data_IF_326190255372
#
_entry.id   IF_326190255372
#
_cell.length_a   1.000
_cell.length_b   1.000
_cell.length_c   1.000
_cell.angle_alpha   90.00
_cell.angle_beta   90.00
_cell.angle_gamma   90.00
#
_symmetry.space_group_name_H-M   'P 1'
#
loop_
_entity.id
_entity.type
_entity.pdbx_description
1 polymer ?
#
# COMPACT_ATOMS: atom_id res chain seq x y z
N UNK A 1 -10.27 3.86 -18.23
CA UNK A 1 -8.58 4.54 -18.37
C UNK A 1 -8.95 6.00 -16.99
N UNK A 2 -9.33 6.82 -18.00
CA UNK A 2 -9.60 7.90 -17.41
C UNK A 2 -9.57 7.95 -16.10
N UNK A 3 -10.36 7.07 -15.32
CA UNK A 3 -11.18 6.99 -13.95
C UNK A 3 -10.31 6.92 -13.04
N UNK A 4 -9.24 5.66 -13.43
CA UNK A 4 -8.52 5.07 -12.64
C UNK A 4 -7.52 5.55 -12.94
N UNK A 5 -6.77 6.39 -14.17
CA UNK A 5 -5.57 7.45 -13.60
C UNK A 5 -6.15 8.59 -12.88
N UNK A 6 -7.52 9.59 -12.50
CA UNK A 6 -7.55 9.83 -11.66
C UNK A 6 -8.09 9.45 -10.17
N UNK A 7 -8.08 8.35 -9.77
CA UNK A 7 -7.49 7.70 -8.41
C UNK A 7 -6.16 7.38 -7.92
N UNK A 8 -5.57 6.84 -9.02
CA UNK A 8 -3.94 6.81 -8.97
C UNK A 8 -3.52 8.13 -8.67
N UNK A 9 -3.83 8.94 -9.31
CA UNK A 9 -2.91 10.76 -9.46
C UNK A 9 -3.56 11.04 -7.78
N UNK A 10 -4.56 11.04 -7.35
CA UNK A 10 -5.50 11.22 -6.13
C UNK A 10 -4.16 10.43 -5.24
N UNK A 11 -4.05 9.14 -4.90
CA UNK A 11 -3.81 8.51 -4.17
C UNK A 11 -2.21 8.74 -3.95
N UNK A 12 -1.33 9.46 -5.32
CA UNK A 12 -0.38 10.05 -5.17
C UNK A 12 -0.14 10.90 -4.67
N UNK A 13 -0.87 11.75 -4.79
CA UNK A 13 -1.30 13.04 -4.03
C UNK A 13 -1.46 13.00 -2.64
N UNK A 14 -2.76 12.18 -2.46
CA UNK A 14 -2.79 11.89 -0.61
C UNK A 14 -1.58 11.66 -0.36
N UNK A 15 -1.04 10.63 -0.22
CA UNK A 15 0.31 9.94 0.37
C UNK A 15 1.64 10.91 0.67
N UNK A 16 1.67 12.10 -0.22
CA UNK A 16 2.62 13.08 -0.56
C UNK A 16 1.84 14.33 0.21
N UNK A 17 0.68 14.44 0.23
CA UNK A 17 0.39 15.88 0.62
C UNK A 17 -0.85 15.59 2.33
N UNK A 18 -0.62 14.50 2.04
CA UNK A 18 -0.97 14.08 4.26
C UNK A 18 -0.42 15.18 5.29
N UNK A 19 -0.16 16.55 4.88
CA UNK A 19 -0.82 17.70 5.64
C UNK A 19 -2.03 17.56 6.62
N UNK A 20 -2.33 16.82 7.40
CA UNK A 20 -3.04 16.20 8.37
C UNK A 20 -3.55 17.39 8.22
N UNK A 21 -4.33 18.12 7.47
CA UNK A 21 -5.52 19.00 8.08
C UNK A 21 -6.94 19.01 7.22
N UNK A 22 -7.53 18.02 8.10
CA UNK A 22 -9.14 18.08 7.91
C UNK A 22 -9.90 16.87 8.92
N UNK A 23 -8.65 15.84 9.18
CA UNK A 23 -9.47 14.83 10.34
C UNK A 23 -9.68 16.04 11.55
N UNK A 24 -10.60 16.79 12.10
CA UNK A 24 -11.20 17.27 13.26
C UNK A 24 -11.13 16.11 14.40
N UNK A 25 -9.52 16.04 14.85
CA UNK A 25 -8.92 15.44 16.14
C UNK A 25 -9.85 15.97 17.45
N UNK A 26 -11.04 15.62 17.96
CA UNK A 26 -11.34 15.70 18.93
C UNK A 26 -10.93 15.52 19.99
N UNK A 27 -10.22 14.79 20.27
CA UNK A 27 -9.30 14.16 21.61
C UNK A 27 -8.33 15.92 21.80
N UNK A 28 -8.74 16.80 23.15
CA UNK A 28 -7.34 17.66 23.59
C UNK A 28 -5.82 16.98 23.32
N UNK A 29 -4.87 17.85 22.39
CA UNK A 29 -3.56 17.21 22.69
C UNK A 29 -2.87 17.21 24.26
N UNK A 30 -1.98 15.90 23.96
CA UNK A 30 -1.80 15.67 25.61
C UNK A 30 -0.97 17.11 26.39
N UNK A 31 -1.13 17.05 27.75
CA UNK A 31 -0.45 18.39 28.53
C UNK A 31 1.40 17.38 28.56
N UNK A 32 2.02 17.70 27.31
CA UNK A 32 3.37 17.40 27.72
C UNK A 32 4.06 16.28 26.49
N UNK A 33 5.23 16.38 26.35
CA UNK A 33 6.04 15.40 24.98
C UNK A 33 5.16 14.10 25.28
N UNK A 34 4.96 12.87 23.94
CA UNK A 34 4.39 11.34 24.30
C UNK A 34 5.86 10.77 24.94
N UNK A 35 5.49 10.09 25.99
CA UNK A 35 6.25 8.88 26.42
C UNK A 35 7.07 7.53 25.18
N UNK A 36 7.76 7.26 25.47
CA UNK A 36 8.50 6.34 24.59
C UNK A 36 7.19 5.43 24.36
N UNK A 37 6.65 4.72 25.28
CA UNK A 37 5.33 3.71 25.92
C UNK A 37 4.32 4.44 24.53
N UNK A 38 4.24 5.60 24.80
CA UNK A 38 2.53 5.89 23.45
C UNK A 38 3.17 6.09 22.46
N UNK A 39 4.43 6.61 22.12
CA UNK A 39 4.87 6.09 20.69
C UNK A 39 4.46 4.94 20.45
N UNK A 40 5.09 3.75 21.23
CA UNK A 40 4.64 2.40 20.86
C UNK A 40 3.27 1.69 20.64
N UNK A 41 2.31 2.63 21.56
CA UNK A 41 1.09 2.05 21.50
C UNK A 41 0.32 2.96 20.74
N UNK A 42 0.72 3.97 20.08
CA UNK A 42 0.40 4.61 18.27
C UNK A 42 0.58 3.66 17.05
N UNK A 43 2.16 3.31 17.30
CA UNK A 43 2.45 2.20 16.44
C UNK A 43 2.18 0.99 16.29
N UNK A 44 1.76 0.49 17.93
CA UNK A 44 0.91 -0.84 17.73
C UNK A 44 -0.77 -0.36 17.30
N UNK A 45 -1.63 0.75 17.41
CA UNK A 45 -2.45 0.59 16.75
C UNK A 45 -2.63 0.65 14.94
N UNK A 46 -1.34 1.44 14.76
CA UNK A 46 -1.48 1.53 12.97
C UNK A 46 -0.73 -0.13 12.70
N UNK A 47 0.07 -1.00 13.22
CA UNK A 47 0.05 -2.47 13.00
C UNK A 47 -1.08 -2.86 13.53
N UNK A 48 -1.99 -3.02 14.05
CA UNK A 48 -3.36 -3.76 14.47
C UNK A 48 -4.12 -3.24 12.67
N UNK A 49 -4.09 -2.14 12.55
CA UNK A 49 -5.08 -1.39 10.78
C UNK A 49 -4.58 -2.23 9.77
N UNK A 50 -3.18 -2.65 9.89
CA UNK A 50 -2.74 -2.89 8.61
C UNK A 50 -2.69 -4.72 8.92
N UNK A 51 -2.24 -5.00 9.83
CA UNK A 51 -2.21 -6.94 9.88
C UNK A 51 -3.63 -7.26 9.54
N UNK A 52 -4.78 -6.06 10.21
CA UNK A 52 -6.28 -6.66 9.91
C UNK A 52 -6.65 -6.13 8.41
N UNK A 53 -6.65 -5.13 7.48
CA UNK A 53 -6.27 -5.12 6.26
C UNK A 53 -6.13 -5.87 5.74
N UNK A 54 -4.71 -6.74 6.10
CA UNK A 54 -4.13 -7.34 5.06
C UNK A 54 -4.61 -9.03 5.67
N UNK A 55 -4.93 -9.41 6.34
CA UNK A 55 -5.43 -10.15 7.09
C UNK A 55 -6.86 -10.55 6.42
N UNK A 56 -7.99 -9.28 6.42
CA UNK A 56 -8.64 -9.61 5.36
C UNK A 56 -8.51 -10.03 3.75
N UNK A 57 -7.42 -8.93 3.36
CA UNK A 57 -7.70 -8.97 1.95
C UNK A 57 -6.97 -10.34 1.36
N UNK A 58 -6.45 -10.85 2.58
CA UNK A 58 -5.27 -12.77 1.95
C UNK A 58 -6.51 -13.67 2.00
N UNK A 59 -7.21 -13.25 3.62
CA UNK A 59 -8.05 -15.16 3.86
C UNK A 59 -9.22 -14.81 3.86
N UNK A 60 -9.88 -13.13 4.02
CA UNK A 60 -11.31 -12.73 4.16
C UNK A 60 -11.84 -12.95 5.46
N UNK A 61 -11.03 -12.91 6.40
CA UNK A 61 -10.83 -13.31 7.66
C UNK A 61 -10.18 -12.10 8.91
N UNK A 62 -10.54 -11.51 10.01
CA UNK A 62 -10.07 -10.31 10.84
C UNK A 62 -9.07 -11.28 11.48
N UNK A 63 -8.03 -10.59 11.99
CA UNK A 63 -6.94 -10.58 12.86
C UNK A 63 -7.87 -11.35 13.61
N UNK A 64 -6.48 -12.45 14.28
CA UNK A 64 -6.48 -13.36 15.34
C UNK A 64 -7.21 -12.77 16.67
N UNK A 65 -8.04 -13.17 17.36
CA UNK A 65 -8.75 -12.19 18.57
C UNK A 65 -7.28 -12.05 19.55
N UNK A 66 -6.58 -13.70 19.75
CA UNK A 66 -5.30 -13.82 20.81
C UNK A 66 -4.34 -12.26 20.31
N UNK A 67 -4.48 -11.90 19.13
CA UNK A 67 -3.67 -10.46 18.62
C UNK A 67 -4.08 -9.06 19.11
N UNK A 68 -5.27 -9.10 19.05
CA UNK A 68 -5.71 -8.08 19.19
C UNK A 68 -6.16 -7.43 20.69
N UNK A 69 -5.75 -8.23 21.81
CA UNK A 69 -5.61 -8.06 23.07
C UNK A 69 -7.30 -7.90 23.97
N UNK A 70 -7.29 -8.41 24.84
CA UNK A 70 -8.72 -8.40 25.74
C UNK A 70 -9.60 -7.58 25.52
N UNK A 71 -10.68 -8.23 25.39
CA UNK A 71 -12.08 -7.57 25.59
C UNK A 71 -11.86 -6.10 23.38
N UNK A 72 -10.72 -6.48 22.57
CA UNK A 72 -11.07 -5.92 21.86
C UNK A 72 -12.27 -6.46 20.52
N UNK A 73 -13.16 -5.35 20.29
CA UNK A 73 -13.99 -5.64 19.54
C UNK A 73 -13.63 -5.77 17.56
N UNK A 74 -14.07 -6.58 17.14
CA UNK A 74 -13.88 -7.09 15.88
C UNK A 74 -13.95 -6.16 14.95
N UNK A 75 -12.97 -5.83 13.68
CA UNK A 75 -12.76 -4.60 12.54
C UNK A 75 -14.36 -5.12 11.76
N UNK A 76 -14.75 -4.30 11.40
CA UNK A 76 -15.52 -3.55 10.26
C UNK A 76 -15.03 -3.85 8.95
N UNK A 77 -15.72 -3.95 8.10
CA UNK A 77 -15.56 -3.96 6.21
C UNK A 77 -14.86 -5.21 5.85
N UNK A 78 -14.35 -6.49 6.41
CA UNK A 78 -13.48 -7.02 6.40
C UNK A 78 -13.84 -7.97 5.41
N UNK A 79 -13.03 -8.30 4.01
CA UNK A 79 -13.57 -8.60 2.58
C UNK A 79 -12.44 -9.52 2.21
N UNK A 80 -12.53 -10.83 1.81
CA UNK A 80 -11.46 -11.36 0.71
C UNK A 80 -11.39 -10.30 0.11
N UNK A 81 -9.86 -10.47 -0.71
CA UNK A 81 -9.64 -9.04 -1.87
C UNK A 81 -9.86 -10.14 -3.25
N UNK A 82 -10.38 -9.96 -4.43
CA UNK A 82 -10.22 -9.86 -5.50
C UNK A 82 -8.81 -10.06 -6.25
N UNK A 83 -7.60 -10.80 -5.95
CA UNK A 83 -6.35 -10.66 -6.30
C UNK A 83 -5.64 -11.62 -7.49
N UNK A 84 -5.23 -11.53 -8.56
CA UNK A 84 -4.30 -12.28 -9.15
C UNK A 84 -3.43 -13.32 -7.96
N UNK A 85 -3.19 -14.21 -9.21
CA UNK A 85 -1.69 -15.07 -8.09
C UNK A 85 -0.64 -14.41 -7.15
N UNK A 86 0.22 -13.47 -8.39
CA UNK A 86 0.86 -12.28 -7.51
C UNK A 86 0.83 -11.91 -6.21
N UNK A 87 -0.57 -10.79 -6.46
CA UNK A 87 -1.54 -10.38 -5.32
C UNK A 87 -1.46 -11.54 -4.48
N UNK A 88 -2.14 -12.25 -4.57
CA UNK A 88 -2.39 -12.87 -3.24
C UNK A 88 -1.21 -13.13 -2.46
N UNK A 89 0.00 -13.51 -3.46
CA UNK A 89 1.34 -13.94 -2.44
C UNK A 89 1.21 -12.82 -1.98
N UNK A 90 1.41 -11.93 -2.45
CA UNK A 90 1.97 -9.96 -1.89
C UNK A 90 1.33 -9.91 -0.24
N UNK A 91 -0.44 -9.90 -0.39
CA UNK A 91 -1.21 -10.03 0.36
C UNK A 91 -0.60 -10.88 1.60
N UNK A 92 -0.27 -12.26 1.22
CA UNK A 92 -0.48 -13.57 1.90
C UNK A 92 1.34 -12.80 2.87
N UNK A 93 2.26 -12.07 2.35
CA UNK A 93 3.09 -11.71 2.92
C UNK A 93 3.28 -10.56 3.84
N UNK A 94 2.57 -9.43 2.87
CA UNK A 94 2.09 -8.44 3.90
C UNK A 94 1.39 -8.79 5.43
N UNK A 95 0.65 -9.87 5.13
CA UNK A 95 -0.43 -10.20 6.58
C UNK A 95 0.74 -10.63 7.79
N UNK A 96 1.32 -11.40 6.97
CA UNK A 96 2.46 -11.97 7.51
C UNK A 96 3.65 -11.30 8.60
N UNK A 97 4.21 -10.39 7.73
CA UNK A 97 4.73 -9.32 8.24
C UNK A 97 4.08 -8.39 9.28
N UNK A 98 2.74 -7.72 9.23
CA UNK A 98 2.03 -7.26 9.86
C UNK A 98 1.53 -7.91 11.41
N UNK A 99 1.49 -9.62 11.03
CA UNK A 99 0.93 -10.27 12.32
C UNK A 99 2.61 -10.26 13.48
N UNK A 100 3.51 -10.10 13.00
CA UNK A 100 4.97 -10.09 13.27
C UNK A 100 4.87 -8.63 13.99
N UNK A 101 4.77 -7.71 13.37
CA UNK A 101 4.90 -6.64 13.86
C UNK A 101 3.88 -5.95 15.18
N UNK A 102 2.77 -6.74 15.02
CA UNK A 102 1.80 -6.71 16.00
C UNK A 102 2.53 -7.17 17.24
N UNK A 103 2.90 -8.62 17.01
CA UNK A 103 3.54 -9.59 18.22
C UNK A 103 4.88 -8.70 18.79
N UNK A 104 5.55 -8.55 17.91
CA UNK A 104 6.73 -7.95 18.53
C UNK A 104 6.45 -6.49 19.34
N UNK A 105 5.62 -5.67 18.76
CA UNK A 105 5.41 -4.79 19.60
C UNK A 105 4.54 -4.69 20.48
N UNK A 106 3.47 -5.93 20.71
CA UNK A 106 2.64 -6.39 22.22
C UNK A 106 4.06 -6.83 22.89
N UNK A 107 5.57 -7.51 22.89
CA UNK A 107 5.92 -8.56 23.60
C UNK A 107 6.76 -7.23 24.17
N UNK A 108 7.28 -5.99 23.19
CA UNK A 108 8.72 -4.91 24.16
C UNK A 108 7.49 -4.07 24.83
N UNK A 109 5.63 -4.11 24.89
CA UNK A 109 5.44 -3.25 25.36
C UNK A 109 5.15 -4.24 26.40
N UNK A 110 4.44 -5.45 26.77
CA UNK A 110 4.54 -6.61 27.83
C UNK A 110 3.19 -5.96 28.31
N UNK A 111 3.10 -5.66 29.46
CA UNK A 111 1.79 -5.04 30.03
C UNK A 111 0.79 -3.88 29.92
N UNK A 112 1.98 -3.00 29.39
CA UNK A 112 1.38 -1.70 28.85
C UNK A 112 0.94 -1.57 26.89
N UNK A 113 0.92 -3.06 26.68
CA UNK A 113 0.21 -2.81 25.12
C UNK A 113 -0.74 -2.84 25.12
N UNK A 114 -1.60 -1.54 24.78
CA UNK A 114 -2.79 -1.11 24.21
C UNK A 114 -4.24 -2.89 23.51
N UNK A 115 -5.12 -2.76 24.08
CA UNK A 115 -6.00 -3.86 22.72
C UNK A 115 -6.41 -2.99 22.05
N UNK A 116 -5.81 -3.49 20.66
CA UNK A 116 -6.97 -3.11 19.20
C UNK A 116 -8.27 -2.63 19.57
N UNK A 117 -8.39 -0.91 19.03
CA UNK A 117 -10.14 -0.14 18.93
C UNK A 117 -10.45 -1.07 18.05
N UNK A 118 -11.83 -0.67 17.66
CA UNK A 118 -12.70 -1.00 16.43
C UNK A 118 -12.26 -0.38 15.50
N UNK A 119 -11.58 -0.95 14.39
CA UNK A 119 -11.14 -0.56 12.78
C UNK A 119 -12.13 -0.76 11.93
N UNK A 120 -12.23 0.51 11.07
CA UNK A 120 -12.85 -0.04 9.96
C UNK A 120 -11.90 -0.24 8.74
N UNK A 121 -12.10 -1.34 8.18
CA UNK A 121 -10.93 -1.67 7.04
C UNK A 121 -11.87 -1.76 5.82
N UNK A 122 -13.37 -1.36 5.81
CA UNK A 122 -13.83 -1.39 4.56
C UNK A 122 -14.05 0.19 3.82
N UNK A 123 -15.42 0.54 4.79
CA UNK A 123 -15.83 2.39 3.89
C UNK A 123 -14.78 3.12 3.85
N UNK A 124 -13.90 3.11 5.12
CA UNK A 124 -13.26 4.06 5.59
C UNK A 124 -11.91 4.50 4.36
N UNK A 125 -11.50 3.62 3.22
CA UNK A 125 -10.60 3.65 2.20
C UNK A 125 -11.91 4.27 1.58
N UNK A 126 -12.94 4.10 1.09
CA UNK A 126 -13.91 5.15 0.18
C UNK A 126 -14.24 6.60 0.90
N UNK A 127 -13.94 6.40 2.37
CA UNK A 127 -14.55 7.85 2.71
C UNK A 127 -13.13 8.90 2.52
N UNK A 128 -11.50 8.40 2.37
CA UNK A 128 -10.21 8.49 2.38
C UNK A 128 -10.85 9.47 1.22
N UNK A 129 -10.66 8.42 -0.24
CA UNK A 129 -10.71 8.73 -1.28
C UNK A 129 -11.91 9.61 -1.75
N UNK A 130 -13.42 9.86 -1.29
CA UNK A 130 -14.02 10.74 -1.68
C UNK A 130 -13.58 12.40 -0.73
N UNK A 131 -12.98 12.21 0.22
CA UNK A 131 -12.84 13.63 0.79
C UNK A 131 -11.63 13.65 0.06
N UNK A 132 -10.38 13.30 -0.50
CA UNK A 132 -9.67 13.45 -1.21
C UNK A 132 -10.01 14.18 -2.83
N UNK A 133 -11.22 13.50 -3.18
CA UNK A 133 -11.80 14.02 -4.59
C UNK A 133 -13.34 15.29 -4.51
N UNK A 134 -13.46 15.73 -3.23
CA UNK A 134 -14.46 16.41 -2.92
C UNK A 134 -15.92 16.29 -3.29
N UNK A 135 -16.00 14.62 -3.67
CA UNK A 135 -17.20 14.10 -3.99
C UNK A 135 -17.32 12.54 -3.99
N UNK A 136 -17.94 11.93 -3.80
CA UNK A 136 -18.51 10.33 -3.96
C UNK A 136 -18.12 9.88 -5.51
N UNK A 137 -16.72 8.78 -5.20
CA UNK A 137 -16.65 7.82 -6.38
C UNK A 137 -18.16 6.97 -6.74
N UNK A 138 -18.34 6.68 -7.85
CA UNK A 138 -19.25 5.92 -8.06
C UNK A 138 -18.42 4.91 -9.19
N UNK A 139 -18.64 3.45 -8.90
CA UNK A 139 -18.88 2.94 -7.96
C UNK A 139 -17.56 3.42 -6.63
N UNK A 140 -18.48 3.44 -5.54
CA UNK A 140 -17.25 2.88 -4.17
C UNK A 140 -16.22 2.65 -3.99
N UNK A 141 -15.23 3.11 -4.16
CA UNK A 141 -13.65 2.73 -3.70
C UNK A 141 -14.03 1.27 -2.81
N UNK A 142 -13.19 0.07 -2.88
CA UNK A 142 -13.21 -0.83 -1.88
C UNK A 142 -11.80 -1.20 -2.35
N UNK A 143 -10.97 -1.02 -0.92
CA UNK A 143 -9.90 -1.96 -1.50
C UNK A 143 -9.51 -3.59 -1.84
N UNK A 144 -10.43 -4.09 -1.91
CA UNK A 144 -10.66 -5.74 -2.34
C UNK A 144 -11.02 -5.85 -3.33
N UNK A 145 -11.34 -4.81 -4.11
CA UNK A 145 -11.98 -5.37 -5.49
C UNK A 145 -10.64 -5.74 -6.81
N UNK A 146 -9.64 -5.65 -6.41
CA UNK A 146 -8.84 -6.00 -7.89
C UNK A 146 -7.19 -5.45 -7.40
N UNK A 147 -5.98 -5.81 -7.92
CA UNK A 147 -5.24 -5.61 -7.88
C UNK A 147 -4.61 -4.49 -7.39
N UNK A 148 -4.97 -3.76 -8.47
CA UNK A 148 -5.31 -2.14 -8.62
C UNK A 148 -5.47 -1.55 -6.94
N UNK A 149 -6.80 -1.81 -6.91
CA UNK A 149 -6.77 -1.12 -5.88
C UNK A 149 -6.51 -1.10 -4.44
N UNK A 150 -6.05 -2.79 -4.47
CA UNK A 150 -5.39 -3.48 -2.77
C UNK A 150 -4.21 -2.84 -3.09
N UNK A 151 -3.34 -2.45 -4.09
CA UNK A 151 -1.89 -2.09 -4.07
C UNK A 151 -2.13 -0.48 -3.49
N UNK A 152 -3.37 0.58 -4.05
CA UNK A 152 -3.15 1.98 -3.85
C UNK A 152 -3.68 1.61 -2.11
N UNK A 153 -4.28 0.64 -2.01
CA UNK A 153 -4.82 1.09 -0.34
C UNK A 153 -3.27 0.56 0.30
N UNK A 154 -2.93 -0.38 0.14
CA UNK A 154 -1.53 -0.72 0.64
C UNK A 154 -0.05 0.19 0.72
N UNK A 155 -0.22 0.86 -0.54
CA UNK A 155 0.70 2.04 -0.58
C UNK A 155 0.28 3.42 -0.01
N UNK A 156 -0.84 3.17 0.88
CA UNK A 156 -0.87 4.57 1.63
C UNK A 156 -0.76 3.85 3.32
N UNK A 157 -0.38 2.89 3.36
CA UNK A 157 -0.53 2.17 4.33
C UNK A 157 1.04 2.09 4.36
N UNK A 158 1.88 1.39 3.99
CA UNK A 158 3.26 1.55 3.78
C UNK A 158 4.20 2.85 3.82
N UNK A 159 3.70 3.66 3.05
CA UNK A 159 4.03 5.01 3.27
C UNK A 159 3.83 5.81 4.41
N UNK A 160 2.42 5.24 5.48
CA UNK A 160 2.27 6.12 6.60
C UNK A 160 3.03 5.25 7.65
N UNK A 161 3.32 4.07 7.51
CA UNK A 161 4.28 3.10 8.78
C UNK A 161 5.99 3.49 8.11
N UNK A 162 6.39 3.78 7.23
CA UNK A 162 7.62 4.16 7.14
C UNK A 162 7.81 5.63 7.77
N UNK A 163 6.73 6.14 7.50
CA UNK A 163 7.44 7.95 7.71
C UNK A 163 7.00 7.88 9.56
N UNK A 164 5.91 7.20 10.09
CA UNK A 164 5.83 7.22 11.69
C UNK A 164 6.84 6.33 12.42
N UNK A 165 7.49 5.48 11.81
CA UNK A 165 8.48 4.95 12.31
C UNK A 165 10.06 5.97 12.52
N UNK A 166 10.33 6.35 11.13
CA UNK A 166 11.27 7.20 11.11
C UNK A 166 11.33 8.44 11.58
N UNK A 167 10.10 9.41 11.96
CA UNK A 167 9.79 10.06 12.68
C UNK A 167 9.72 9.97 14.09
N UNK A 168 9.81 8.33 14.67
CA UNK A 168 9.86 8.11 16.05
C UNK A 168 10.96 7.67 16.44
N UNK A 169 12.04 7.94 15.54
CA UNK A 169 13.51 7.48 15.89
C UNK A 169 14.00 8.05 16.80
N UNK A 170 13.83 9.53 16.79
CA UNK A 170 14.60 10.50 17.95
C UNK A 170 14.18 10.37 19.05
N UNK A 171 12.81 10.42 18.76
CA UNK A 171 12.46 10.51 20.30
C UNK A 171 12.61 8.71 21.30
N UNK A 172 13.00 8.02 20.15
CA UNK A 172 13.22 6.33 20.61
C UNK A 172 14.82 6.20 21.20
N UNK A 173 15.74 7.16 20.52
CA UNK A 173 17.19 7.37 20.72
C UNK A 173 18.11 6.46 21.89
N UNK A 174 17.45 6.83 23.09
CA UNK A 174 17.47 6.50 24.66
C UNK A 174 16.61 5.32 25.21
N UNK A 175 15.66 4.31 24.55
CA UNK A 175 15.06 4.15 24.83
C UNK A 175 14.73 2.56 24.84
N UNK A 176 14.45 1.59 25.22
CA UNK A 176 14.57 0.03 24.75
C UNK A 176 13.63 -0.53 23.47
N UNK A 177 13.52 0.56 23.21
CA UNK A 177 12.45 0.24 22.24
C UNK A 177 13.15 0.74 20.43
N UNK A 178 14.15 1.13 20.95
CA UNK A 178 14.81 1.38 19.57
C UNK A 178 15.01 0.71 18.06
N UNK A 179 15.55 -0.49 18.88
CA UNK A 179 15.72 -1.75 18.11
C UNK A 179 14.49 -2.33 17.63
N UNK A 180 13.11 -2.42 18.23
CA UNK A 180 12.02 -2.64 17.87
C UNK A 180 11.67 -1.92 16.50
N UNK A 181 11.62 -1.06 17.11
CA UNK A 181 11.07 0.33 16.33
C UNK A 181 11.66 0.37 15.16
N UNK A 182 13.11 0.30 14.66
CA UNK A 182 14.59 0.20 13.51
C UNK A 182 14.12 -1.06 12.75
N UNK A 183 14.03 -2.58 13.37
CA UNK A 183 13.58 -3.65 12.54
C UNK A 183 12.66 -3.34 11.96
N UNK A 184 10.95 -2.85 12.42
CA UNK A 184 9.67 -2.58 11.75
C UNK A 184 9.88 -1.75 10.94
N UNK A 185 10.76 -0.32 10.99
CA UNK A 185 10.89 0.51 9.81
C UNK A 185 12.00 -0.27 8.53
N UNK A 186 12.25 -0.83 8.96
CA UNK A 186 13.36 -1.54 7.77
C UNK A 186 12.41 -2.32 7.36
N UNK A 187 11.49 -3.69 7.44
CA UNK A 187 10.21 -4.05 7.01
C UNK A 187 9.39 -3.73 5.80
N UNK A 188 8.92 -2.49 6.61
CA UNK A 188 8.25 -1.37 6.41
C UNK A 188 8.56 -0.78 4.94
N UNK A 189 9.99 -0.37 4.92
CA UNK A 189 10.43 0.01 3.57
C UNK A 189 10.78 -0.66 2.71
N UNK A 190 11.01 -1.98 2.86
CA UNK A 190 10.77 -3.33 1.45
C UNK A 190 9.27 -3.38 1.21
N UNK A 191 8.44 -3.13 1.95
CA UNK A 191 6.69 -3.40 1.67
C UNK A 191 6.42 -2.62 0.80
N UNK A 192 6.78 -1.28 1.44
CA UNK A 192 6.53 -0.02 0.79
C UNK A 192 7.28 0.15 -0.80
N UNK A 193 8.03 -0.70 -0.45
CA UNK A 193 9.25 -0.80 -2.25
C UNK A 193 8.42 -2.07 -3.09
N UNK A 194 7.94 -3.14 -2.61
CA UNK A 194 7.61 -4.17 -3.17
C UNK A 194 6.02 -3.75 -4.23
N UNK A 195 5.13 -3.04 -3.05
CA UNK A 195 3.94 -2.54 -3.47
C UNK A 195 4.20 -1.49 -4.54
N UNK A 196 5.30 -0.14 -3.86
CA UNK A 196 5.34 0.47 -5.31
C UNK A 196 5.39 0.27 -7.21
N UNK A 197 6.37 -0.61 -6.85
CA UNK A 197 6.82 -1.47 -8.11
C UNK A 197 6.31 -2.10 -8.76
N UNK A 198 5.31 -3.26 -8.02
CA UNK A 198 4.19 -3.81 -8.26
C UNK A 198 2.49 -3.06 -8.88
N UNK A 199 2.54 -1.60 -8.34
CA UNK A 199 1.47 -0.73 -8.53
C UNK A 199 2.09 -0.30 -10.10
N UNK A 200 3.16 0.22 -9.78
CA UNK A 200 3.92 0.51 -11.32
C UNK A 200 4.06 -0.32 -12.58
N UNK A 201 4.22 -1.97 -12.13
CA UNK A 201 4.43 -2.85 -13.00
C UNK A 201 2.69 -2.97 -14.17
N UNK A 202 1.67 -2.73 -13.18
CA UNK A 202 0.19 -2.80 -13.08
C UNK A 202 -0.28 -1.52 -14.33
N UNK A 203 0.14 -0.36 -13.61
CA UNK A 203 -0.65 1.26 -14.18
C UNK A 203 -0.06 1.65 -15.02
N UNK A 204 1.55 1.17 -15.09
CA UNK A 204 2.46 2.10 -16.68
C UNK A 204 2.89 0.93 -17.45
N UNK A 205 2.00 -0.03 -18.09
CA UNK A 205 2.22 -1.34 -19.06
C UNK A 205 3.36 -0.51 -20.20
N UNK A 206 4.25 -1.01 -20.86
CA UNK A 206 4.75 -0.98 -22.01
C UNK A 206 4.58 -2.22 -23.21
N UNK A 207 3.99 -1.62 -24.13
CA UNK A 207 4.45 -2.85 -24.96
C UNK A 207 5.63 -3.03 -25.64
N UNK A 208 6.38 -3.69 -25.90
CA UNK A 208 7.47 -4.22 -26.39
C UNK A 208 8.11 -3.11 -27.35
N UNK A 209 7.41 -2.66 -28.20
CA UNK A 209 7.43 -1.51 -29.25
C UNK A 209 7.62 -0.20 -28.30
N UNK A 210 7.02 0.19 -27.29
CA UNK A 210 7.00 1.31 -26.70
C UNK A 210 8.52 0.95 -25.65
N UNK A 211 8.32 0.12 -24.99
CA UNK A 211 10.31 -0.38 -24.68
C UNK A 211 11.10 0.29 -25.77
N UNK A 212 10.89 -0.82 -26.93
CA UNK A 212 11.97 0.12 -27.86
C UNK A 212 12.15 0.97 -28.17
N UNK A 213 11.03 2.49 -28.39
CA UNK A 213 10.72 3.64 -28.79
C UNK A 213 11.86 4.60 -27.41
N UNK A 214 11.32 4.51 -26.39
CA UNK A 214 12.06 4.55 -25.33
C UNK A 214 13.73 4.17 -24.92
N UNK A 215 14.10 3.29 -25.66
CA UNK A 215 15.49 2.48 -25.37
C UNK A 215 16.30 3.23 -27.26
N UNK A 216 15.75 3.39 -27.87
CA UNK A 216 16.17 4.21 -28.96
C UNK A 216 16.12 5.60 -29.33
N UNK A 217 15.05 5.94 -28.37
CA UNK A 217 14.95 7.53 -27.73
C UNK A 217 14.40 8.08 -29.08
N UNK A 218 13.49 7.59 -29.98
CA UNK A 218 12.47 7.72 -31.41
C UNK A 218 11.46 6.26 -31.15
N UNK A 219 10.35 7.18 -31.62
CA UNK A 219 9.00 6.60 -32.48
C UNK A 219 9.46 5.98 -33.62
N UNK A 220 9.33 4.24 -33.70
CA UNK A 220 10.02 3.43 -34.70
C UNK A 220 11.33 3.80 -35.30
N UNK A 221 12.56 4.41 -34.44
CA UNK A 221 13.59 4.36 -34.52
C UNK A 221 14.36 3.35 -34.49
N UNK A 222 15.54 2.91 -35.66
CA UNK A 222 16.19 1.59 -36.07
C UNK A 222 17.74 1.73 -35.78
N UNK A 223 17.99 3.16 -34.94
CA UNK A 223 18.61 3.20 -34.02
C UNK A 223 18.96 4.32 -33.27
N UNK A 224 19.30 5.08 -32.31
CA UNK A 224 19.40 6.19 -31.51
C UNK A 224 19.59 5.79 -29.98
N UNK A 225 19.80 7.10 -29.47
CA UNK A 225 19.71 6.49 -27.60
C UNK A 225 20.60 5.73 -27.17
N UNK A 226 20.09 4.82 -26.18
CA UNK A 226 21.62 3.52 -25.92
C UNK A 226 21.79 2.71 -26.53
N UNK A 227 20.79 2.43 -28.05
CA UNK A 227 21.13 2.10 -28.99
C UNK A 227 21.76 2.48 -30.23
N UNK A 228 22.47 3.72 -30.39
CA UNK A 228 23.03 4.14 -31.73
C UNK A 228 23.20 3.47 -33.00
N UNK A 229 23.25 2.19 -32.92
CA UNK A 229 23.27 1.73 -34.17
C UNK A 229 22.26 0.41 -34.44
N UNK A 230 21.53 0.46 -33.71
CA UNK A 230 20.49 -0.21 -33.21
C UNK A 230 20.55 -1.42 -32.70
N UNK A 231 19.42 -2.41 -32.60
CA UNK A 231 19.50 -3.60 -31.37
C UNK A 231 20.11 -4.54 -32.96
N UNK A 232 20.98 -5.40 -31.98
CA UNK A 232 21.51 -6.61 -32.95
C UNK A 232 20.50 -7.54 -33.30
N UNK A 233 20.61 -8.22 -34.13
CA UNK A 233 19.62 -9.32 -34.95
C UNK A 233 18.52 -8.91 -35.31
N UNK A 234 17.47 -9.84 -35.62
CA UNK A 234 15.93 -9.73 -36.51
C UNK A 234 15.43 -8.91 -35.68
N UNK A 235 15.60 -8.17 -34.97
CA UNK A 235 15.09 -7.32 -33.92
C UNK A 235 14.57 -5.59 -34.65
N UNK A 236 14.48 -5.79 -35.52
CA UNK A 236 14.83 -4.39 -36.55
C UNK A 236 12.99 -4.19 -36.67
N UNK A 237 12.48 -3.34 -36.08
CA UNK A 237 10.96 -3.04 -35.85
C UNK A 237 10.02 -4.46 -36.49
N UNK A 238 10.20 -5.69 -36.29
CA UNK A 238 9.50 -6.51 -36.77
C UNK A 238 8.05 -6.21 -36.43
N UNK A 239 6.91 -6.38 -37.50
CA UNK A 239 5.50 -5.94 -37.50
C UNK A 239 5.13 -7.66 -36.30
N UNK A 240 4.75 -6.55 -35.06
CA UNK A 240 4.47 -8.06 -34.04
C UNK A 240 2.96 -8.56 -34.01
N UNK A 241 2.52 -8.45 -35.32
CA UNK A 241 1.05 -9.27 -35.81
C UNK A 241 1.06 -10.92 -35.55
N UNK A 242 2.28 -11.13 -34.95
CA UNK A 242 2.08 -12.36 -34.52
C UNK A 242 2.01 -12.65 -32.96
N UNK A 243 1.93 -11.59 -31.92
CA UNK A 243 1.96 -11.52 -30.55
C UNK A 243 0.76 -11.20 -30.44
N UNK A 244 -0.18 -12.16 -30.29
CA UNK A 244 -1.40 -12.52 -29.20
C UNK A 244 -2.38 -11.63 -29.25
N UNK A 245 -3.06 -10.23 -30.23
CA UNK A 245 -3.89 -9.66 -29.34
C UNK A 245 -5.16 -9.99 -30.54
N UNK A 246 -6.47 -11.08 -30.19
CA UNK A 246 -7.72 -10.92 -30.30
C UNK A 246 -8.28 -10.15 -29.87
N UNK A 247 -8.92 -9.18 -30.28
CA UNK A 247 -10.15 -8.84 -29.75
C UNK A 247 -11.15 -8.70 -31.15
N UNK A 248 -11.89 -9.53 -30.75
CA UNK A 248 -13.44 -9.88 -31.81
C UNK A 248 -14.47 -9.42 -31.39
N UNK A 249 -15.13 -8.43 -31.86
CA UNK A 249 -16.25 -8.39 -32.65
C UNK A 249 -17.42 -7.34 -32.15
N UNK A 250 -18.58 -6.67 -32.88
CA UNK A 250 -18.98 -7.54 -34.37
C UNK A 250 -18.85 -6.38 -35.26
N UNK A 251 -19.44 -6.77 -36.48
CA UNK A 251 -19.74 -5.83 -37.96
C UNK A 251 -20.86 -4.65 -37.88
N UNK A 252 -20.42 -3.92 -38.88
CA UNK A 252 -21.23 -3.33 -39.11
C UNK A 252 -20.55 -1.96 -40.18
#
# INVERSE_FOLDING_TARGET
MMFTLKIIAVFFVVAVSANARSLQQSAPAPAGAPSATDILNFALNLEYLEAEFYSCAATGKPLSSSLRGSGAPASTGCQKANLTTVGKQLAQELMTNEVNHVTLLRNALGSAAVSAPQLNVGSAFSDVLNAALGTPASPAFSPYTNDVFFLLAAFMFEDVGVTAYEGAIDALKATPYLQTASRIAAVEAYQGGIVRSFLQSLVFQRTPTQVLDIVTLGKGANGGGFFPKGLNGGLTQVSLGGLGGSISAPAG
#
